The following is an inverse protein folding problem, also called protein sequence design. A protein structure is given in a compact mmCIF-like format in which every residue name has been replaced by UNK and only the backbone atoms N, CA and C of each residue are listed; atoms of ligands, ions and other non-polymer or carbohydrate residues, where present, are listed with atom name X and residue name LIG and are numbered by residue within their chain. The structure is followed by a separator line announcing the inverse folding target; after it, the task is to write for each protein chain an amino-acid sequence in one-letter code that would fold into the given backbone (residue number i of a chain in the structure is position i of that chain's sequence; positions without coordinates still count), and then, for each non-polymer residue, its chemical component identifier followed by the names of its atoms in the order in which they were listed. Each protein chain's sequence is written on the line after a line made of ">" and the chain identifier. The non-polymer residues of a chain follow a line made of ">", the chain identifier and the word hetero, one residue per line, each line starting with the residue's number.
data_IF_141684808410
#
_entry.id   IF_141684808410
#
_cell.length_a   1.000
_cell.length_b   1.000
_cell.length_c   1.000
_cell.angle_alpha   90.00
_cell.angle_beta   90.00
_cell.angle_gamma   90.00
#
_symmetry.space_group_name_H-M   'P 1'
#
loop_
_entity.id
_entity.type
_entity.pdbx_description
1 polymer ?
#
# COMPACT_ATOMS: atom_id res chain seq x y z
N UNK A 1 -21.14 41.19 1.54
CA UNK A 1 -19.79 40.47 2.30
C UNK A 1 -19.30 39.73 1.56
N UNK A 2 -17.97 39.61 0.84
CA UNK A 2 -17.63 38.21 0.26
C UNK A 2 -16.90 37.56 1.36
N UNK A 3 -17.09 36.27 1.90
CA UNK A 3 -16.74 35.50 2.37
C UNK A 3 -15.16 34.83 2.83
N UNK A 4 -14.21 35.91 3.43
CA UNK A 4 -13.01 35.37 3.56
C UNK A 4 -12.74 33.84 3.76
N UNK A 5 -12.33 33.29 2.42
CA UNK A 5 -11.79 32.05 2.34
C UNK A 5 -10.76 31.82 2.86
N UNK A 6 -10.12 30.86 4.50
CA UNK A 6 -9.29 31.26 5.20
C UNK A 6 -7.93 31.30 4.47
N UNK A 7 -7.01 31.48 4.91
CA UNK A 7 -5.53 31.22 4.17
C UNK A 7 -5.22 29.85 4.67
N UNK A 8 -5.65 29.21 5.62
CA UNK A 8 -5.50 27.97 5.97
C UNK A 8 -5.50 26.58 5.01
N UNK A 9 -6.97 26.74 4.05
CA UNK A 9 -6.57 25.78 3.43
C UNK A 9 -5.91 25.72 2.56
N UNK A 10 -5.40 27.37 1.29
CA UNK A 10 -4.57 27.43 0.65
C UNK A 10 -3.21 27.07 1.04
N UNK A 11 -3.23 27.18 1.97
CA UNK A 11 -1.61 26.73 2.60
C UNK A 11 -1.50 25.83 2.68
N UNK A 12 -2.36 24.56 3.30
CA UNK A 12 -2.32 23.26 3.39
C UNK A 12 -2.05 22.53 1.99
N UNK A 13 -2.97 22.68 0.90
CA UNK A 13 -2.87 22.39 -0.90
C UNK A 13 -1.26 22.94 -1.15
N UNK A 14 -0.52 24.21 -0.64
CA UNK A 14 0.70 24.12 -0.94
C UNK A 14 1.69 23.67 -0.57
N UNK A 15 1.28 22.85 0.88
CA UNK A 15 2.29 22.21 1.42
C UNK A 15 2.22 20.66 0.68
N UNK A 16 1.04 20.26 0.29
CA UNK A 16 0.78 18.86 0.05
C UNK A 16 1.44 18.79 -1.76
N UNK A 17 1.75 19.65 -2.21
CA UNK A 17 2.43 19.61 -3.66
C UNK A 17 3.82 20.05 -3.52
N UNK A 18 4.48 19.74 -2.57
CA UNK A 18 5.69 20.08 -1.91
C UNK A 18 6.51 18.11 -2.28
N UNK A 19 7.59 18.01 -2.81
CA UNK A 19 7.92 17.00 -2.99
C UNK A 19 7.61 15.89 -4.48
N UNK A 20 6.43 16.77 -5.02
CA UNK A 20 5.52 15.95 -6.01
C UNK A 20 6.71 16.05 -6.85
N UNK A 21 6.43 15.48 -7.99
CA UNK A 21 7.30 15.21 -9.43
C UNK A 21 6.36 15.73 -10.35
N UNK A 22 6.39 17.22 -11.16
CA UNK A 22 5.49 17.19 -12.15
C UNK A 22 6.51 17.47 -13.52
N UNK A 23 5.73 17.78 -14.48
CA UNK A 23 5.40 17.78 -15.58
C UNK A 23 4.87 19.47 -16.46
N UNK A 24 5.79 20.62 -16.58
CA UNK A 24 5.11 21.85 -16.40
C UNK A 24 5.44 22.35 -17.82
N UNK A 25 4.48 22.50 -18.73
CA UNK A 25 4.28 23.02 -20.14
C UNK A 25 4.38 24.19 -20.08
N UNK A 26 5.33 24.96 -20.29
CA UNK A 26 5.00 26.59 -21.17
C UNK A 26 5.23 26.69 -22.50
N UNK A 27 5.34 27.94 -23.19
CA UNK A 27 5.05 28.33 -24.22
C UNK A 27 6.00 27.28 -25.19
N UNK A 28 7.23 27.24 -25.12
CA UNK A 28 8.24 26.66 -25.97
C UNK A 28 8.79 25.23 -25.80
N UNK A 29 8.68 24.99 -24.43
CA UNK A 29 9.41 23.66 -23.62
C UNK A 29 8.36 23.31 -22.54
N UNK A 30 8.81 21.84 -22.07
CA UNK A 30 7.91 21.05 -21.42
C UNK A 30 9.12 20.87 -20.10
N UNK A 31 9.39 21.32 -19.05
CA UNK A 31 9.95 20.77 -17.91
C UNK A 31 9.51 19.90 -17.27
N UNK A 32 10.34 18.80 -16.67
CA UNK A 32 10.27 18.01 -15.45
C UNK A 32 10.71 18.24 -14.49
N UNK A 33 10.67 18.31 -13.15
CA UNK A 33 10.90 18.82 -11.99
C UNK A 33 10.12 18.14 -10.89
N UNK A 34 11.08 18.16 -9.73
CA UNK A 34 10.17 18.21 -8.30
C UNK A 34 9.97 19.22 -7.39
N UNK A 35 9.01 19.48 -6.83
CA UNK A 35 8.27 20.79 -6.53
C UNK A 35 9.11 20.97 -4.91
N UNK A 36 10.24 22.36 -4.99
CA UNK A 36 10.33 22.71 -3.40
C UNK A 36 9.14 23.05 -2.58
N UNK A 37 8.73 24.29 -3.32
CA UNK A 37 7.93 25.35 -3.18
C UNK A 37 7.31 25.89 -3.92
N UNK A 38 5.75 26.64 -3.38
CA UNK A 38 4.79 27.02 -4.34
C UNK A 38 5.04 28.91 -3.69
N UNK A 39 5.23 29.38 -4.29
CA UNK A 39 5.48 31.41 -3.76
C UNK A 39 3.82 31.54 -3.62
N UNK A 40 3.88 32.84 -2.61
CA UNK A 40 2.55 33.49 -2.64
C UNK A 40 2.65 34.40 -4.14
N UNK A 41 3.19 34.38 -4.92
CA UNK A 41 3.26 35.17 -6.46
C UNK A 41 2.82 34.04 -7.45
N UNK A 42 2.64 32.88 -6.61
CA UNK A 42 1.71 31.96 -7.79
C UNK A 42 3.16 31.50 -8.89
N UNK A 43 4.46 31.45 -8.40
CA UNK A 43 5.38 31.11 -8.93
C UNK A 43 5.65 30.08 -8.17
N UNK A 44 6.34 28.46 -9.17
CA UNK A 44 6.71 27.32 -8.61
C UNK A 44 8.36 27.26 -8.81
N UNK A 45 8.88 27.02 -7.24
CA UNK A 45 10.10 26.77 -7.42
C UNK A 45 10.25 24.84 -7.50
N UNK A 46 11.02 24.21 -8.91
CA UNK A 46 11.50 23.60 -9.24
C UNK A 46 12.88 22.73 -8.35
N UNK A 47 13.01 21.74 -8.26
CA UNK A 47 14.63 21.05 -8.36
C UNK A 47 14.39 20.01 -8.68
N UNK A 48 15.54 19.12 -9.34
CA UNK A 48 16.12 17.70 -9.97
C UNK A 48 15.02 18.08 -11.66
N UNK A 49 15.18 19.37 -12.42
CA UNK A 49 14.89 20.07 -13.13
C UNK A 49 15.88 19.86 -14.56
N UNK A 50 14.27 19.16 -15.30
CA UNK A 50 15.49 18.66 -16.84
C UNK A 50 14.24 18.85 -18.19
N UNK A 51 14.87 19.03 -18.99
CA UNK A 51 13.57 19.29 -20.18
C UNK A 51 13.57 18.28 -20.83
N UNK A 52 12.27 18.28 -20.92
CA UNK A 52 11.16 16.30 -21.53
C UNK A 52 11.79 16.19 -22.53
N UNK A 53 12.11 16.95 -23.83
CA UNK A 53 12.19 16.97 -25.12
C UNK A 53 13.64 16.62 -25.54
N UNK A 54 14.72 17.32 -24.87
CA UNK A 54 15.96 16.79 -24.62
C UNK A 54 16.97 16.22 -23.60
N UNK A 55 16.38 16.22 -22.86
CA UNK A 55 16.79 15.40 -21.30
C UNK A 55 17.76 16.78 -20.69
N UNK A 56 18.04 17.62 -21.37
CA UNK A 56 18.68 18.82 -20.83
C UNK A 56 18.70 19.10 -19.15
N UNK A 57 19.37 18.76 -18.67
CA UNK A 57 19.42 18.59 -16.95
C UNK A 57 19.86 20.41 -16.78
N UNK A 58 19.05 21.34 -15.87
CA UNK A 58 19.70 22.29 -15.25
C UNK A 58 20.05 22.41 -14.10
N UNK A 59 21.39 22.71 -13.28
CA UNK A 59 21.81 22.91 -12.36
C UNK A 59 21.05 23.72 -11.27
N UNK A 60 20.90 23.08 -10.19
CA UNK A 60 20.16 23.90 -8.94
C UNK A 60 18.56 24.23 -8.70
N UNK A 61 18.30 25.12 -8.32
CA UNK A 61 16.60 25.20 -8.24
C UNK A 61 16.02 26.26 -10.08
N UNK A 62 15.01 25.76 -10.23
CA UNK A 62 14.23 26.91 -11.17
C UNK A 62 13.10 26.93 -10.92
N UNK A 63 13.06 28.56 -10.84
CA UNK A 63 11.62 29.19 -10.61
C UNK A 63 11.19 29.38 -11.81
N UNK A 64 9.81 28.91 -12.05
CA UNK A 64 8.99 29.39 -13.33
C UNK A 64 7.65 30.09 -12.71
N UNK A 65 7.43 31.29 -13.53
CA UNK A 65 6.74 32.24 -12.97
C UNK A 65 4.96 31.74 -13.44
N UNK A 66 3.69 31.63 -12.82
CA UNK A 66 2.14 31.36 -12.87
C UNK A 66 2.19 31.45 -14.29
N UNK A 67 2.58 33.09 -14.71
CA UNK A 67 2.00 33.24 -16.08
C UNK A 67 2.65 33.03 -17.14
N UNK A 68 3.45 31.99 -17.10
CA UNK A 68 4.36 31.43 -18.20
C UNK A 68 3.75 30.03 -18.16
N UNK A 69 3.28 29.16 -17.30
CA UNK A 69 2.49 27.73 -17.31
C UNK A 69 1.23 27.72 -17.97
N UNK A 70 1.43 27.14 -19.14
CA UNK A 70 0.28 26.40 -19.82
C UNK A 70 -0.65 24.93 -19.56
N UNK A 71 0.34 24.60 -18.82
CA UNK A 71 -0.40 23.23 -18.34
C UNK A 71 0.95 22.80 -17.01
N UNK A 72 0.48 21.79 -15.74
CA UNK A 72 0.77 21.39 -15.32
C UNK A 72 0.22 19.74 -15.27
N UNK A 73 1.17 19.09 -14.89
CA UNK A 73 0.81 17.65 -15.18
C UNK A 73 1.72 16.79 -13.85
N UNK A 74 1.02 16.36 -13.00
CA UNK A 74 1.73 15.67 -11.69
C UNK A 74 1.81 14.25 -12.27
N UNK A 75 3.26 14.06 -12.61
CA UNK A 75 3.47 12.70 -12.70
C UNK A 75 3.75 12.24 -11.69
N UNK A 76 2.67 11.01 -11.72
CA UNK A 76 2.09 9.89 -10.22
C UNK A 76 3.76 9.21 -10.17
N UNK A 77 3.48 9.43 -8.80
CA UNK A 77 4.92 9.59 -8.25
C UNK A 77 5.22 7.77 -8.12
N UNK A 78 6.26 7.18 -8.78
CA UNK A 78 6.88 5.90 -8.44
C UNK A 78 6.78 4.93 -10.19
N UNK A 79 7.71 5.26 -11.01
CA UNK A 79 8.08 4.51 -12.31
C UNK A 79 7.57 3.25 -12.49
N UNK A 80 6.17 2.32 -11.94
CA UNK A 80 5.70 1.14 -12.02
C UNK A 80 5.01 1.18 -13.64
N UNK A 81 5.65 0.56 -14.27
CA UNK A 81 4.49 0.44 -16.18
C UNK A 81 4.10 -0.38 -15.86
N UNK A 82 2.63 -0.11 -16.43
CA UNK A 82 1.10 -0.98 -16.77
C UNK A 82 1.40 -2.16 -18.16
N UNK A 83 1.34 -3.10 -18.21
CA UNK A 83 1.02 -3.59 -19.81
C UNK A 83 -0.01 -4.68 -19.36
N UNK A 84 -0.71 -4.55 -20.60
CA UNK A 84 -1.85 -5.32 -20.56
C UNK A 84 -1.62 -6.51 -21.39
N UNK A 85 -1.82 -7.90 -21.15
CA UNK A 85 -1.86 -9.24 -21.97
C UNK A 85 -3.32 -9.53 -21.78
N UNK A 86 -3.84 -9.09 -23.43
CA UNK A 86 -4.97 -10.03 -23.41
C UNK A 86 -4.95 -11.15 -24.86
N UNK A 87 -3.80 -11.53 -25.10
CA UNK A 87 -3.72 -12.39 -25.73
C UNK A 87 -2.40 -13.26 -25.69
N UNK A 88 -2.36 -14.71 -26.04
CA UNK A 88 -1.57 -15.53 -25.59
C UNK A 88 0.00 -15.54 -26.36
N UNK A 89 -0.47 -14.71 -27.27
CA UNK A 89 1.14 -14.47 -27.89
C UNK A 89 2.24 -13.03 -27.66
N UNK A 90 2.53 -12.58 -28.68
CA UNK A 90 3.82 -10.96 -28.28
C UNK A 90 4.36 -10.56 -27.52
N UNK A 91 2.98 -10.32 -26.12
CA UNK A 91 3.12 -9.71 -24.75
C UNK A 91 3.12 -10.94 -23.74
N UNK A 92 2.43 -12.01 -24.05
CA UNK A 92 2.32 -13.22 -22.82
C UNK A 92 3.37 -13.74 -22.45
N UNK A 93 4.57 -14.70 -23.47
CA UNK A 93 5.59 -15.18 -23.14
C UNK A 93 6.38 -14.44 -22.35
N UNK A 94 7.16 -13.52 -22.76
CA UNK A 94 7.94 -12.72 -22.16
C UNK A 94 7.20 -12.27 -20.89
N UNK A 95 6.30 -11.32 -20.46
CA UNK A 95 5.29 -11.25 -19.04
C UNK A 95 5.63 -12.61 -18.32
N UNK A 96 5.06 -14.16 -19.17
CA UNK A 96 5.62 -15.07 -17.80
C UNK A 96 6.83 -15.08 -17.66
N UNK A 97 7.92 -15.07 -18.39
CA UNK A 97 8.70 -15.41 -17.88
C UNK A 97 9.85 -14.93 -16.85
N UNK A 98 9.40 -13.34 -17.27
CA UNK A 98 10.02 -11.61 -16.56
C UNK A 98 8.87 -12.19 -15.10
N UNK A 99 7.70 -12.43 -14.85
CA UNK A 99 7.55 -12.96 -13.41
C UNK A 99 8.06 -14.29 -13.06
N UNK A 100 8.43 -15.13 -13.82
CA UNK A 100 8.93 -16.21 -13.10
C UNK A 100 10.45 -15.94 -12.57
N UNK A 101 10.87 -14.70 -12.79
CA UNK A 101 12.66 -14.66 -12.52
C UNK A 101 12.27 -13.80 -10.94
N UNK A 102 11.20 -13.28 -11.05
CA UNK A 102 10.30 -12.32 -9.60
C UNK A 102 10.60 -13.78 -8.87
N UNK A 103 11.35 -13.18 -7.05
CA UNK A 103 11.26 -13.79 -5.62
C UNK A 103 10.06 -13.36 -5.07
N UNK A 104 9.50 -12.15 -5.10
CA UNK A 104 8.45 -11.76 -5.11
C UNK A 104 7.51 -11.01 -5.58
N UNK A 105 6.44 -11.63 -6.14
CA UNK A 105 5.34 -10.40 -6.95
C UNK A 105 3.90 -10.11 -6.09
N UNK A 106 3.35 -8.90 -6.48
CA UNK A 106 1.80 -9.03 -5.99
C UNK A 106 1.10 -9.21 -6.64
N UNK A 107 -0.49 -9.92 -6.11
CA UNK A 107 -1.29 -10.33 -6.88
C UNK A 107 -2.68 -9.56 -6.70
N UNK A 108 -3.67 -9.19 -7.50
CA UNK A 108 -4.62 -8.84 -7.58
C UNK A 108 -5.90 -9.74 -8.55
N UNK A 109 -6.84 -9.20 -7.89
CA UNK A 109 -8.07 -9.85 -8.86
C UNK A 109 -9.55 -9.37 -8.72
N UNK A 110 -9.99 -9.39 -10.69
CA UNK A 110 -11.19 -8.23 -10.27
C UNK A 110 -11.81 -9.46 -10.58
N UNK A 111 -13.18 -9.78 -9.83
CA UNK A 111 -14.06 -10.90 -9.96
C UNK A 111 -15.63 -10.24 -10.26
N UNK A 112 -16.83 -11.15 -11.35
CA UNK A 112 -17.85 -10.73 -11.49
C UNK A 112 -19.10 -12.00 -11.45
N UNK A 113 -19.99 -11.84 -10.55
CA UNK A 113 -20.84 -12.84 -10.60
C UNK A 113 -21.20 -13.16 -9.27
N UNK A 114 -22.39 -14.24 -8.77
CA UNK A 114 -22.51 -14.55 -7.57
C UNK A 114 -21.39 -15.26 -7.10
N UNK A 115 -21.07 -15.61 -5.57
CA UNK A 115 -19.96 -15.79 -5.11
C UNK A 115 -19.94 -17.80 -5.06
N UNK A 116 -20.56 -18.51 -5.52
CA UNK A 116 -21.05 -19.74 -5.99
C UNK A 116 -20.83 -20.02 -7.66
N UNK A 117 -20.68 -19.00 -8.60
CA UNK A 117 -20.46 -18.61 -9.97
C UNK A 117 -19.42 -17.64 -10.58
N UNK A 118 -18.78 -17.51 -9.34
CA UNK A 118 -18.29 -15.60 -9.75
C UNK A 118 -17.00 -16.26 -10.45
N UNK A 119 -17.23 -15.41 -11.87
CA UNK A 119 -15.65 -15.38 -13.27
C UNK A 119 -14.79 -14.83 -12.71
N UNK A 120 -13.56 -15.06 -12.74
CA UNK A 120 -12.12 -14.51 -12.49
C UNK A 120 -12.24 -13.37 -14.05
N UNK A 121 -12.10 -12.12 -14.17
CA UNK A 121 -12.55 -11.19 -15.38
C UNK A 121 -10.80 -10.93 -15.61
N UNK A 122 -10.05 -10.47 -14.37
CA UNK A 122 -8.90 -9.69 -14.23
C UNK A 122 -7.85 -9.98 -12.97
N UNK A 123 -6.70 -10.87 -13.71
CA UNK A 123 -5.99 -11.32 -12.75
C UNK A 123 -4.51 -10.13 -13.55
N UNK A 124 -4.04 -9.23 -12.11
CA UNK A 124 -2.87 -8.71 -11.87
C UNK A 124 -1.72 -9.33 -11.01
N UNK A 125 -0.55 -8.88 -12.08
CA UNK A 125 0.39 -9.27 -11.61
C UNK A 125 1.63 -7.74 -11.56
N UNK A 126 1.73 -7.60 -10.20
CA UNK A 126 2.73 -6.81 -9.64
C UNK A 126 4.17 -7.27 -9.48
N UNK A 127 5.31 -6.49 -10.30
CA UNK A 127 6.76 -6.65 -9.86
C UNK A 127 7.34 -5.14 -9.42
N UNK A 128 8.56 -5.51 -8.76
CA UNK A 128 8.78 -3.98 -8.00
C UNK A 128 8.91 -2.30 -9.28
N UNK A 129 8.58 -3.09 -10.39
CA UNK A 129 8.74 -2.21 -12.13
C UNK A 129 7.97 -2.20 -12.77
N UNK A 130 7.05 -3.53 -12.73
CA UNK A 130 5.86 -3.43 -13.77
C UNK A 130 4.51 -4.07 -12.97
N UNK A 131 3.48 -3.70 -13.55
CA UNK A 131 2.38 -4.70 -13.71
C UNK A 131 1.87 -4.99 -14.67
N UNK A 132 1.45 -5.84 -14.87
CA UNK A 132 0.66 -7.07 -15.84
C UNK A 132 -0.60 -7.56 -15.77
N UNK A 133 -1.39 -6.86 -16.19
CA UNK A 133 -3.25 -6.80 -16.16
C UNK A 133 -3.39 -8.00 -17.29
N UNK A 134 -3.59 -9.10 -16.97
CA UNK A 134 -4.17 -9.74 -17.78
C UNK A 134 -5.82 -10.63 -18.06
N UNK A 135 -6.33 -10.02 -18.91
CA UNK A 135 -7.39 -10.38 -19.69
C UNK A 135 -7.87 -11.63 -19.18
N UNK A 136 -8.23 -12.14 -18.31
CA UNK A 136 -8.98 -13.90 -18.01
C UNK A 136 -9.95 -14.22 -19.34
N UNK A 137 -10.84 -13.40 -19.10
CA UNK A 137 -12.06 -13.53 -20.04
C UNK A 137 -11.24 -13.88 -21.45
N UNK A 138 -11.16 -13.36 -22.25
CA UNK A 138 -9.95 -12.79 -23.64
C UNK A 138 -9.03 -14.69 -23.43
N UNK A 139 -8.07 -14.26 -22.40
CA UNK A 139 -7.13 -15.95 -22.14
C UNK A 139 -7.52 -17.19 -22.21
N UNK A 140 -8.94 -17.15 -21.48
CA UNK A 140 -9.46 -18.11 -20.99
C UNK A 140 -8.13 -19.08 -20.04
N UNK A 141 -8.97 -20.32 -19.54
CA UNK A 141 -7.82 -21.68 -19.09
C UNK A 141 -6.89 -21.62 -19.64
N UNK A 142 -6.42 -21.29 -20.64
CA UNK A 142 -4.78 -21.41 -21.56
C UNK A 142 -3.88 -20.71 -21.05
N UNK A 143 -4.29 -19.52 -20.31
CA UNK A 143 -3.06 -18.51 -19.42
C UNK A 143 -2.48 -19.53 -18.63
N UNK A 144 -3.65 -20.04 -17.95
CA UNK A 144 -2.89 -20.82 -16.53
C UNK A 144 -1.89 -22.06 -17.04
N UNK A 145 -2.56 -22.60 -18.17
CA UNK A 145 -2.10 -23.76 -18.53
C UNK A 145 -0.47 -23.40 -19.56
N UNK A 146 -0.75 -22.28 -19.95
CA UNK A 146 0.84 -21.73 -20.37
C UNK A 146 1.81 -20.79 -19.69
N UNK A 147 2.21 -21.03 -17.67
CA UNK A 147 2.63 -21.11 -17.61
C UNK A 147 2.30 -19.95 -16.03
N UNK A 148 1.25 -19.56 -16.22
CA UNK A 148 0.50 -18.85 -14.91
C UNK A 148 0.19 -19.66 -13.66
N UNK A 149 -0.03 -20.95 -13.68
CA UNK A 149 -0.17 -21.85 -12.76
C UNK A 149 1.00 -21.82 -12.01
N UNK A 150 1.85 -22.38 -13.21
CA UNK A 150 3.08 -22.50 -12.29
C UNK A 150 4.18 -21.60 -11.75
N UNK A 151 3.47 -20.13 -11.92
CA UNK A 151 4.19 -19.29 -11.30
C UNK A 151 3.38 -19.45 -9.39
N UNK A 152 1.94 -18.90 -9.89
CA UNK A 152 0.90 -19.04 -8.64
C UNK A 152 1.40 -20.18 -7.85
N UNK A 153 1.66 -21.41 -8.25
CA UNK A 153 1.82 -22.67 -7.41
C UNK A 153 3.31 -22.85 -6.97
N UNK A 154 4.31 -22.17 -7.21
CA UNK A 154 5.47 -22.14 -7.20
C UNK A 154 5.82 -21.83 -5.47
N UNK A 155 6.51 -22.64 -5.12
CA UNK A 155 6.96 -22.27 -3.37
C UNK A 155 7.63 -20.99 -3.63
N UNK A 156 9.05 -21.43 -4.20
CA UNK A 156 9.80 -19.94 -4.14
C UNK A 156 9.79 -18.51 -4.29
N UNK A 157 8.44 -18.64 -5.08
CA UNK A 157 7.58 -16.61 -5.34
C UNK A 157 7.14 -17.14 -3.98
N UNK A 158 6.92 -15.96 -3.49
CA UNK A 158 6.38 -14.87 -2.28
C UNK A 158 5.51 -14.47 -3.20
N UNK A 159 3.94 -14.37 -3.11
CA UNK A 159 2.76 -13.69 -3.28
C UNK A 159 2.20 -12.85 -2.76
N UNK A 160 2.51 -12.05 -2.70
CA UNK A 160 1.96 -10.94 -1.46
C UNK A 160 0.56 -10.55 -2.44
N UNK A 161 -0.42 -10.42 -0.86
CA UNK A 161 -1.85 -10.52 -1.49
C UNK A 161 -2.16 -9.39 -0.88
N UNK A 162 -4.27 -8.65 -0.89
CA UNK A 162 -4.47 -8.28 0.47
C UNK A 162 -6.11 -8.92 0.42
N UNK A 163 -6.29 -9.51 1.37
CA UNK A 163 -7.26 -10.69 1.48
C UNK A 163 -7.10 -11.95 0.33
N UNK A 164 -6.43 -12.52 0.61
CA UNK A 164 -6.40 -13.71 -0.04
C UNK A 164 -7.57 -14.89 -0.78
N UNK A 165 -8.36 -14.56 0.30
CA UNK A 165 -9.64 -15.48 0.22
C UNK A 165 -10.52 -15.67 -1.53
N UNK A 166 -10.71 -14.46 -1.97
CA UNK A 166 -11.60 -14.40 -3.06
C UNK A 166 -10.53 -14.88 -4.20
N UNK A 167 -9.08 -14.49 -4.39
CA UNK A 167 -8.26 -14.73 -5.15
C UNK A 167 -8.14 -16.44 -5.46
N UNK A 168 -7.81 -16.94 -3.94
CA UNK A 168 -7.50 -18.49 -3.84
C UNK A 168 -8.82 -19.17 -4.27
N UNK A 169 -10.29 -18.96 -3.96
CA UNK A 169 -11.14 -19.04 -4.03
C UNK A 169 -11.29 -19.63 -5.82
N UNK A 170 -11.26 -18.20 -6.69
CA UNK A 170 -11.70 -18.72 -8.03
C UNK A 170 -10.73 -19.11 -8.60
N UNK A 171 -9.18 -18.85 -8.34
CA UNK A 171 -8.14 -19.70 -8.89
C UNK A 171 -8.68 -21.61 -8.81
N UNK A 172 -8.88 -21.63 -7.49
CA UNK A 172 -9.11 -22.95 -7.07
C UNK A 172 -10.54 -23.99 -7.85
N UNK A 173 -11.28 -22.79 -7.31
CA UNK A 173 -12.72 -22.98 -8.73
C UNK A 173 -12.72 -23.00 -9.95
N UNK A 174 -12.39 -22.42 -10.64
CA UNK A 174 -12.51 -21.68 -12.37
C UNK A 174 -11.07 -23.08 -12.58
N UNK A 175 -9.87 -22.92 -12.69
CA UNK A 175 -9.18 -23.30 -13.13
C UNK A 175 -7.99 -24.50 -12.90
N UNK A 176 -8.48 -24.79 -11.16
CA UNK A 176 -7.57 -25.63 -10.23
C UNK A 176 -6.46 -25.42 -9.82
N UNK A 177 -6.12 -24.17 -9.81
CA UNK A 177 -4.68 -23.93 -9.43
C UNK A 177 -4.77 -23.51 -7.89
N UNK A 178 -3.99 -23.60 -7.18
CA UNK A 178 -3.68 -23.76 -5.49
C UNK A 178 -2.42 -22.54 -5.57
N UNK A 179 -3.37 -21.50 -5.12
CA UNK A 179 -2.54 -20.56 -4.72
C UNK A 179 -1.21 -21.36 -3.49
N UNK A 180 0.21 -21.19 -3.52
CA UNK A 180 1.21 -21.11 -2.64
C UNK A 180 1.70 -20.34 -2.10
N UNK A 181 2.73 -20.25 -0.80
CA UNK A 181 3.83 -18.92 -0.13
C UNK A 181 3.11 -17.54 -0.57
N UNK A 182 2.31 -17.23 0.54
CA UNK A 182 1.41 -15.94 0.41
C UNK A 182 1.73 -15.19 1.74
N UNK A 183 2.11 -14.21 1.45
CA UNK A 183 2.12 -12.93 2.58
C UNK A 183 0.58 -12.32 1.74
N UNK A 184 -0.25 -12.05 3.60
CA UNK A 184 -1.86 -11.42 3.37
C UNK A 184 -1.24 -9.89 4.31
N UNK A 185 -1.48 -9.18 3.75
CA UNK A 185 -1.60 -7.52 3.97
C UNK A 185 -2.53 -7.41 4.89
N UNK A 186 -3.35 -8.21 4.60
CA UNK A 186 -4.90 -7.89 5.52
C UNK A 186 -4.96 -8.88 6.70
N UNK A 187 -4.52 -10.16 6.77
CA UNK A 187 -4.06 -10.44 8.07
C UNK A 187 -2.65 -9.96 8.48
N UNK A 188 -1.92 -9.09 8.08
CA UNK A 188 -0.51 -8.69 8.49
C UNK A 188 -1.04 -7.11 9.57
N UNK A 189 -2.08 -6.90 8.74
CA UNK A 189 -2.57 -5.73 9.48
C UNK A 189 -3.50 -6.07 10.72
N UNK A 190 -4.09 -7.02 10.86
CA UNK A 190 -5.15 -7.72 11.27
C UNK A 190 -3.71 -8.14 12.82
N UNK A 191 -2.70 -9.15 12.68
CA UNK A 191 -1.82 -9.23 13.55
C UNK A 191 -1.26 -7.50 14.17
N UNK A 192 -0.83 -7.06 13.52
CA UNK A 192 -0.54 -5.49 14.41
C UNK A 192 -1.52 -5.33 15.19
N UNK A 193 -2.46 -4.81 14.63
CA UNK A 193 -3.58 -4.41 15.73
C UNK A 193 -3.64 -5.42 17.17
N UNK A 194 -3.57 -6.86 16.65
CA UNK A 194 -4.13 -7.74 17.91
C UNK A 194 -2.54 -7.41 18.70
N UNK A 195 -1.45 -7.43 18.77
CA UNK A 195 -0.33 -6.87 18.91
C UNK A 195 -0.39 -5.61 19.86
N UNK A 196 -1.05 -4.46 18.84
CA UNK A 196 -0.88 -2.95 19.36
C UNK A 196 -1.69 -2.89 20.52
N UNK A 197 -2.88 -3.41 20.86
CA UNK A 197 -3.57 -3.55 21.44
C UNK A 197 -3.64 -4.92 22.64
N UNK A 198 -2.60 -5.66 23.38
CA UNK A 198 -2.05 -6.07 23.97
C UNK A 198 -2.96 -7.55 23.90
N UNK A 199 -4.11 -7.83 22.53
CA UNK A 199 -4.31 -8.93 22.22
C UNK A 199 -5.64 -9.02 22.21
N UNK A 200 -6.34 -7.60 21.33
CA UNK A 200 -7.69 -7.38 21.76
C UNK A 200 -7.81 -7.30 19.46
N UNK A 201 -9.00 -8.33 19.55
CA UNK A 201 -9.01 -8.28 17.50
C UNK A 201 -10.04 -7.05 17.63
N UNK A 202 -9.89 -6.46 16.97
CA UNK A 202 -10.74 -5.41 15.93
C UNK A 202 -12.39 -6.13 15.94
N UNK A 203 -13.55 -5.58 15.42
CA UNK A 203 -14.48 -5.53 14.93
C UNK A 203 -14.56 -5.65 13.30
N UNK A 204 -13.47 -5.05 12.50
CA UNK A 204 -13.77 -5.53 11.28
C UNK A 204 -12.35 -5.17 10.94
N UNK A 205 -11.82 -6.15 9.83
CA UNK A 205 -10.52 -6.20 9.13
C UNK A 205 -10.83 -5.03 8.96
N UNK A 206 -9.05 -4.26 7.79
CA UNK A 206 -8.71 -3.09 7.39
C UNK A 206 -8.98 -3.26 5.53
N UNK A 207 -9.85 -2.04 4.75
CA UNK A 207 -9.74 -2.20 3.31
C UNK A 207 -8.03 -2.02 2.83
N UNK A 208 -7.58 -2.36 1.29
CA UNK A 208 -6.66 -2.23 1.02
C UNK A 208 -5.99 0.00 1.39
N UNK A 209 -6.79 0.23 1.23
CA UNK A 209 -6.81 1.99 1.56
C UNK A 209 -6.28 2.20 2.91
N UNK A 210 -7.10 1.35 3.18
CA UNK A 210 -7.19 2.26 4.92
C UNK A 210 -5.41 1.65 5.44
N UNK A 211 -5.07 0.41 4.55
CA UNK A 211 -3.97 -0.08 5.50
C UNK A 211 -2.66 0.93 4.01
N UNK A 212 -2.68 1.13 3.12
CA UNK A 212 -1.75 1.56 2.42
C UNK A 212 -1.77 3.33 3.11
N UNK A 213 -2.84 3.50 3.31
CA UNK A 213 -3.01 5.24 4.35
C UNK A 213 -1.82 5.08 5.60
N UNK A 214 -2.19 3.77 6.47
CA UNK A 214 -1.55 3.86 7.71
C UNK A 214 -0.37 3.61 7.34
N UNK A 215 -0.09 2.77 6.69
CA UNK A 215 1.50 2.10 6.48
C UNK A 215 2.50 2.70 5.65
N UNK A 216 1.87 3.00 4.50
CA UNK A 216 2.56 3.85 3.48
C UNK A 216 2.62 5.31 3.60
N UNK A 217 1.39 6.24 4.51
CA UNK A 217 1.11 7.76 4.76
C UNK A 217 0.86 7.44 3.17
N UNK A 218 0.26 6.97 2.33
CA UNK A 218 -0.02 7.43 0.77
C UNK A 218 -1.15 8.91 0.72
N UNK A 219 -1.23 10.07 0.18
CA UNK A 219 -1.87 11.03 0.44
C UNK A 219 -3.49 10.65 -0.74
N UNK A 220 -4.55 11.09 -0.01
CA UNK A 220 -5.54 10.84 -1.14
C UNK A 220 -5.48 10.79 -2.27
N UNK A 221 -5.19 11.72 -3.08
CA UNK A 221 -4.85 11.64 -4.40
C UNK A 221 -4.50 10.20 -4.99
N UNK A 222 -3.45 9.50 -4.35
CA UNK A 222 -3.03 8.31 -4.75
C UNK A 222 -3.04 6.60 -4.34
N UNK A 223 -4.79 7.52 -3.26
CA UNK A 223 -5.60 6.23 -3.24
C UNK A 223 -7.19 6.79 -3.31
N UNK A 224 -7.44 7.71 -4.80
CA UNK A 224 -8.63 7.72 -4.72
C UNK A 224 -8.95 7.00 -5.90
N UNK A 225 -8.13 6.23 -7.12
CA UNK A 225 -8.40 4.99 -7.81
C UNK A 225 -9.09 3.90 -6.75
N UNK A 226 -8.76 3.67 -5.83
CA UNK A 226 -8.86 2.34 -4.94
C UNK A 226 -10.23 2.62 -4.15
N UNK A 227 -10.76 4.14 -4.13
CA UNK A 227 -11.79 4.37 -3.42
C UNK A 227 -13.16 3.94 -4.28
N UNK A 228 -12.84 3.95 -5.69
CA UNK A 228 -13.32 4.27 -6.89
C UNK A 228 -13.11 2.78 -7.28
N UNK A 229 -12.97 1.80 -6.57
CA UNK A 229 -12.54 0.11 -6.57
C UNK A 229 -14.02 0.12 -5.73
N UNK A 230 -13.79 0.29 -4.95
CA UNK A 230 -14.84 -0.20 -3.57
C UNK A 230 -16.37 0.41 -4.27
N UNK A 231 -16.62 1.83 -4.66
CA UNK A 231 -17.71 2.22 -5.40
C UNK A 231 -18.31 1.33 -6.47
N UNK A 232 -17.63 0.87 -7.18
CA UNK A 232 -17.61 -0.46 -8.83
C UNK A 232 -18.16 -1.00 -8.07
N UNK A 233 -17.50 -1.93 -7.18
CA UNK A 233 -18.05 -2.73 -6.31
C UNK A 233 -19.56 -3.13 -5.85
N UNK A 234 -19.92 -2.10 -5.77
CA UNK A 234 -20.96 -1.96 -4.89
C UNK A 234 -22.19 -1.37 -5.64
N UNK A 235 -21.95 -0.33 -6.41
CA UNK A 235 -22.84 0.18 -7.45
C UNK A 235 -22.62 -0.50 -8.72
N UNK A 236 -21.59 -1.16 -9.49
CA UNK A 236 -22.07 -1.28 -11.21
C UNK A 236 -20.72 -2.16 -10.99
N UNK A 237 -20.68 -3.51 -10.60
CA UNK A 237 -19.56 -4.92 -10.43
C UNK A 237 -19.51 -5.37 -11.54
N UNK A 238 -20.78 -5.07 -13.17
CA UNK A 238 -20.05 -5.24 -14.10
C UNK A 238 -19.26 -4.58 -14.81
N UNK A 239 -19.02 -3.29 -14.65
CA UNK A 239 -17.85 -3.15 -15.08
C UNK A 239 -16.38 -3.77 -15.29
N UNK A 240 -16.20 -4.54 -14.31
CA UNK A 240 -15.14 -5.81 -14.51
C UNK A 240 -15.25 -6.80 -15.48
N UNK A 241 -16.78 -6.83 -16.31
CA UNK A 241 -17.07 -7.62 -17.66
C UNK A 241 -16.89 -7.33 -18.39
N UNK A 242 -16.82 -5.74 -18.72
CA UNK A 242 -16.60 -4.93 -20.04
C UNK A 242 -15.46 -4.89 -20.86
N UNK A 243 -15.67 -5.27 -22.26
CA UNK A 243 -14.52 -5.50 -23.07
C UNK A 243 -14.42 -4.34 -24.41
N UNK A 244 -13.58 -3.33 -24.85
CA UNK A 244 -12.39 -3.40 -24.46
C UNK A 244 -12.50 -2.95 -23.10
N UNK A 245 -11.35 -2.91 -21.73
CA UNK A 245 -11.17 -2.41 -20.71
C UNK A 245 -11.36 -0.60 -21.01
N UNK A 246 -12.47 0.14 -19.77
CA UNK A 246 -12.01 0.95 -19.93
C UNK A 246 -10.54 2.01 -19.24
N UNK A 247 -9.40 3.02 -19.98
CA UNK A 247 -8.56 3.38 -19.46
C UNK A 247 -8.56 3.93 -17.64
N UNK A 248 -9.51 3.90 -17.29
CA UNK A 248 -9.79 4.26 -15.74
C UNK A 248 -9.59 3.13 -14.93
N UNK A 249 -10.62 2.01 -15.83
CA UNK A 249 -10.53 0.84 -14.62
C UNK A 249 -8.68 0.24 -15.06
N UNK A 250 -8.27 0.35 -15.65
CA UNK A 250 -7.06 0.21 -16.02
C UNK A 250 -6.07 0.31 -14.90
N UNK A 251 -6.58 2.05 -14.51
CA UNK A 251 -5.59 2.84 -13.70
C UNK A 251 -5.77 2.53 -12.15
N UNK A 252 -7.17 1.82 -11.94
CA UNK A 252 -7.79 0.79 -11.13
C UNK A 252 -6.81 -0.15 -10.74
N UNK A 253 -6.87 -1.08 -11.40
CA UNK A 253 -6.43 -2.27 -11.53
C UNK A 253 -4.78 -2.01 -11.22
N UNK A 254 -4.02 -1.52 -11.66
CA UNK A 254 -2.49 -0.82 -11.46
C UNK A 254 -2.82 -0.98 -9.86
N UNK A 255 -3.26 0.39 -9.40
CA UNK A 255 -3.42 0.86 -8.69
C UNK A 255 -3.66 -0.26 -7.19
N UNK A 256 -4.28 -0.97 -7.50
CA UNK A 256 -4.73 -2.33 -6.27
C UNK A 256 -3.65 -3.27 -6.28
N UNK A 257 -2.58 -3.21 -6.83
CA UNK A 257 -1.58 -4.11 -6.64
C UNK A 257 -0.01 -3.14 -6.38
N UNK A 258 -0.05 -2.21 -6.87
CA UNK A 258 1.61 -1.81 -7.40
C UNK A 258 2.15 -1.43 -5.84
N UNK A 259 1.63 -0.96 -4.53
CA UNK A 259 1.80 -0.97 -3.53
C UNK A 259 2.21 -2.00 -2.66
N UNK A 260 1.88 -3.11 -3.42
CA UNK A 260 1.81 -4.58 -1.98
C UNK A 260 2.88 -5.17 -1.55
N UNK A 261 4.34 -4.69 -2.83
CA UNK A 261 5.57 -5.35 -2.33
C UNK A 261 6.41 -4.45 -0.95
N UNK A 262 6.04 -2.65 -1.48
CA UNK A 262 6.81 -1.83 -0.41
C UNK A 262 5.76 -2.47 1.25
N UNK A 263 4.38 -2.31 0.60
CA UNK A 263 3.70 -2.49 1.95
C UNK A 263 4.24 -3.72 2.91
N UNK A 264 4.44 -4.91 2.61
CA UNK A 264 4.94 -5.92 2.95
C UNK A 264 6.38 -5.55 3.73
N UNK A 265 6.57 -4.88 3.26
CA UNK A 265 8.69 -4.34 3.79
C UNK A 265 7.87 -3.87 4.92
N UNK A 266 7.36 -3.14 5.22
CA UNK A 266 6.60 -1.77 6.28
C UNK A 266 6.15 -2.97 7.22
N UNK A 267 5.08 -3.34 6.77
CA UNK A 267 4.43 -4.36 7.72
C UNK A 267 5.34 -5.70 8.48
N UNK A 268 6.10 -6.43 7.48
CA UNK A 268 7.04 -6.91 8.32
C UNK A 268 7.93 -5.93 9.50
N UNK A 269 8.36 -5.27 8.97
CA UNK A 269 9.05 -4.47 10.01
C UNK A 269 8.57 -3.92 11.36
N UNK A 270 7.23 -3.62 10.83
CA UNK A 270 6.55 -3.22 12.35
C UNK A 270 5.87 -4.66 13.02
N UNK A 271 6.00 -5.86 12.48
CA UNK A 271 5.37 -6.79 12.92
C UNK A 271 6.69 -7.32 14.04
N UNK A 272 7.96 -7.17 13.28
CA UNK A 272 9.07 -7.57 14.39
C UNK A 272 9.23 -6.57 15.22
N UNK A 273 8.64 -5.52 15.23
CA UNK A 273 8.96 -4.58 16.77
C UNK A 273 9.25 -4.88 17.83
N UNK A 274 8.40 -5.70 18.25
CA UNK A 274 8.50 -6.43 19.74
C UNK A 274 10.06 -7.40 19.69
N UNK A 275 10.11 -7.90 19.32
CA UNK A 275 11.52 -8.43 18.61
C UNK A 275 12.56 -7.57 18.92
N UNK A 276 12.46 -6.65 18.28
CA UNK A 276 13.93 -5.65 18.24
C UNK A 276 13.69 -4.41 19.55
N UNK A 277 12.49 -4.74 20.12
CA UNK A 277 12.38 -3.78 21.68
C UNK A 277 12.96 -4.76 22.49
N UNK A 278 12.80 -6.30 22.45
CA UNK A 278 13.77 -7.23 23.47
C UNK A 278 15.07 -7.46 22.94
N UNK A 279 15.51 -7.77 21.69
CA UNK A 279 16.93 -7.55 21.61
C UNK A 279 17.61 -6.37 21.94
N UNK A 280 17.01 -5.15 21.87
CA UNK A 280 17.44 -3.73 22.49
C UNK A 280 17.99 -3.87 24.00
N UNK A 281 16.56 -4.75 24.69
CA UNK A 281 16.52 -5.01 26.15
C UNK A 281 17.86 -6.03 26.66
N UNK A 282 17.96 -6.74 25.82
CA UNK A 282 19.16 -7.52 25.68
C UNK A 282 20.40 -7.32 25.65
N UNK A 283 20.45 -6.19 24.58
CA UNK A 283 22.06 -5.37 24.56
C UNK A 283 22.20 -4.49 25.52
N UNK A 284 21.28 -3.99 26.18
CA UNK A 284 21.53 -2.90 27.11
C UNK A 284 22.07 -3.43 28.26
N UNK A 285 21.71 -4.36 28.81
CA UNK A 285 21.98 -5.50 30.21
C UNK A 285 23.30 -5.49 30.32
N UNK A 286 23.59 -5.57 29.56
CA UNK A 286 25.34 -6.55 29.53
C UNK A 286 26.14 -5.10 29.72
N UNK A 287 25.74 -4.02 29.29
CA UNK A 287 26.57 -2.51 29.16
C UNK A 287 26.43 -2.14 31.32
N UNK A 288 25.25 -2.72 31.83
CA UNK A 288 25.04 -2.49 33.35
C UNK A 288 25.59 -3.29 34.46
N UNK A 289 25.98 -4.18 34.00
CA UNK A 289 26.54 -5.38 34.65
C UNK A 289 27.69 -4.96 35.05
N UNK A 290 28.66 -4.73 36.57
CA UNK A 290 29.29 -5.19 37.21
C UNK A 290 29.85 -6.67 37.19
N UNK A 291 31.20 -6.67 36.88
CA UNK A 291 31.63 -8.33 36.69
C UNK A 291 31.22 -9.16 37.27
N UNK A 292 30.49 -9.34 38.08
CA UNK A 292 30.34 -10.70 38.69
C UNK A 292 28.97 -11.61 39.28
N UNK A 293 27.82 -11.68 38.20
CA UNK A 293 27.16 -12.18 38.31
C UNK A 293 27.11 -13.72 37.28
N UNK A 294 27.53 -14.59 38.03
CA UNK A 294 27.01 -15.73 36.90
C UNK A 294 25.40 -16.03 36.63
N UNK A 295 25.16 -15.40 35.35
CA UNK A 295 23.99 -16.15 34.77
C UNK A 295 24.07 -17.04 33.97
N UNK A 296 23.15 -17.99 34.79
CA UNK A 296 23.04 -19.52 34.21
C UNK A 296 22.87 -19.58 32.70
N UNK A 297 23.50 -19.75 31.76
CA UNK A 297 23.47 -19.78 29.98
C UNK A 297 22.31 -20.18 29.57
N UNK A 298 21.30 -20.99 29.80
CA UNK A 298 19.89 -20.96 30.28
C UNK A 298 18.42 -21.06 30.77
N UNK A 299 18.91 -19.50 32.03
CA UNK A 299 17.12 -19.48 32.12
C UNK A 299 17.45 -17.92 31.66
N UNK A 300 15.64 -17.99 31.86
CA UNK A 300 14.88 -17.23 30.77
C UNK A 300 15.15 -15.54 31.31
N UNK A 301 16.10 -14.82 30.60
CA UNK A 301 16.64 -13.43 31.40
C UNK A 301 15.43 -12.26 31.64
N UNK A 302 15.76 -11.29 32.79
CA UNK A 302 14.20 -10.96 32.99
C UNK A 302 14.19 -9.94 32.34
N UNK A 303 14.62 -9.68 31.86
CA UNK A 303 14.13 -8.67 30.41
C UNK A 303 13.13 -9.36 29.35
N UNK A 304 13.40 -10.46 29.94
CA UNK A 304 12.22 -11.10 28.83
C UNK A 304 10.78 -10.99 29.76
N UNK A 305 10.78 -10.40 30.78
CA UNK A 305 9.29 -10.18 31.30
C UNK A 305 9.07 -9.06 30.75
N UNK A 306 10.00 -8.08 30.12
CA UNK A 306 9.33 -6.41 29.49
C UNK A 306 8.11 -6.89 28.71
N UNK A 307 7.87 -8.04 28.01
CA UNK A 307 7.10 -8.51 26.74
C UNK A 307 5.77 -8.42 28.20
N UNK A 308 5.78 -8.82 28.96
CA UNK A 308 4.42 -8.71 29.31
C UNK A 308 4.07 -7.72 29.67
N UNK A 309 4.95 -6.52 30.61
CA UNK A 309 4.35 -5.35 31.21
C UNK A 309 3.72 -4.53 29.64
N UNK A 310 4.39 -4.45 28.54
CA UNK A 310 3.90 -3.95 27.32
C UNK A 310 2.70 -4.31 26.79
N UNK A 311 2.24 -5.51 27.07
CA UNK A 311 1.02 -6.06 26.89
C UNK A 311 0.23 -5.76 27.63
N UNK A 312 0.06 -5.70 28.75
CA UNK A 312 -0.71 -4.97 29.72
C UNK A 312 -0.75 -3.56 29.44
N UNK A 313 0.20 -2.87 28.83
CA UNK A 313 0.33 -1.33 29.03
C UNK A 313 -0.34 -0.66 27.68
N UNK A 314 -0.35 -1.98 26.34
CA UNK A 314 -1.26 -1.71 25.05
C UNK A 314 -2.62 -2.22 25.48
N UNK A 315 -3.33 -3.08 26.30
CA UNK A 315 -4.37 -3.47 27.10
C UNK A 315 -4.77 -2.32 27.41
N UNK A 316 -4.73 -1.83 28.55
CA UNK A 316 -5.15 -0.62 29.03
C UNK A 316 -5.13 0.84 28.28
N UNK A 317 -3.97 0.73 27.33
CA UNK A 317 -4.26 2.12 26.11
C UNK A 317 -5.13 1.82 25.05
N UNK A 318 -5.06 0.82 24.96
CA UNK A 318 -6.82 0.26 23.98
C UNK A 318 -7.70 0.22 24.57
N UNK A 319 -8.04 -0.34 26.14
CA UNK A 319 -9.92 -0.08 26.49
C UNK A 319 -10.14 1.49 26.72
N UNK A 320 -8.65 2.38 26.95
CA UNK A 320 -8.64 3.85 27.01
C UNK A 320 -9.17 4.42 25.71
N UNK A 321 -9.28 3.74 24.68
CA UNK A 321 -9.21 5.01 23.56
C UNK A 321 -10.12 3.64 22.54
N UNK A 322 -10.57 3.10 22.51
CA UNK A 322 -11.50 2.38 21.83
C UNK A 322 -13.10 1.67 22.51
N UNK A 323 -13.77 1.75 22.24
CA UNK A 323 -14.98 1.11 22.50
C UNK A 323 -15.36 -0.32 22.14
N UNK A 324 -15.89 -1.14 23.04
CA UNK A 324 -15.73 -2.72 23.20
C UNK A 324 -17.44 -2.53 22.40
N UNK A 325 -17.23 -4.03 21.55
CA UNK A 325 -18.59 -4.39 20.72
C UNK A 325 -19.00 -5.45 22.41
N UNK A 326 -20.35 -5.75 22.04
CA UNK A 326 -21.36 -6.73 23.06
C UNK A 326 -20.27 -8.48 22.73
N UNK A 327 -19.68 -8.49 21.65
CA UNK A 327 -18.49 -9.41 21.60
C UNK A 327 -16.94 -9.94 21.89
N UNK A 328 -16.56 -8.58 22.84
CA UNK A 328 -15.88 -8.34 23.41
C UNK A 328 -14.54 -7.75 22.12
N UNK A 329 -15.42 -7.27 21.10
CA UNK A 329 -14.01 -7.01 19.83
C UNK A 329 -13.81 -5.48 20.04
N UNK A 330 -13.23 -4.58 19.99
CA UNK A 330 -12.99 -3.26 19.52
C UNK A 330 -13.29 -2.56 18.27
N UNK A 331 -13.87 -1.62 18.32
CA UNK A 331 -14.70 -0.91 17.60
C UNK A 331 -13.56 0.01 16.47
N UNK A 332 -13.00 -0.58 15.33
CA UNK A 332 -12.04 0.42 15.20
C UNK A 332 -12.47 1.95 14.68
N UNK A 333 -13.62 2.28 14.30
CA UNK A 333 -14.03 3.56 13.50
C UNK A 333 -14.03 4.37 15.15
N UNK A 334 -13.51 3.70 16.17
CA UNK A 334 -14.08 4.34 17.52
C UNK A 334 -13.07 5.24 18.33
N UNK A 335 -11.80 4.89 17.68
CA UNK A 335 -10.63 5.93 17.89
C UNK A 335 -10.73 7.14 18.65
N UNK A 336 -10.30 7.29 20.00
CA UNK A 336 -10.32 8.29 20.31
C UNK A 336 -8.84 8.91 20.01
N UNK A 337 -8.97 10.21 19.93
CA UNK A 337 -7.46 10.89 19.14
C UNK A 337 -6.89 11.84 20.96
N UNK A 338 -8.03 12.30 21.43
CA UNK A 338 -8.24 12.80 22.72
C UNK A 338 -7.81 12.46 23.92
N UNK A 339 -6.92 11.98 23.95
CA UNK A 339 -6.03 11.39 25.58
C UNK A 339 -7.30 12.31 26.83
N UNK A 340 -8.33 12.08 27.73
CA UNK A 340 -8.28 12.27 29.00
C UNK A 340 -7.06 12.56 29.86
N UNK A 341 -6.47 14.08 29.61
CA UNK A 341 -5.90 14.73 30.63
C UNK A 341 -6.12 14.25 32.12
N UNK A 342 -6.00 12.98 32.56
CA UNK A 342 -6.10 12.82 34.29
C UNK A 342 -5.02 13.38 34.84
N UNK A 343 -4.53 14.23 34.59
CA UNK A 343 -3.86 15.02 35.96
C UNK A 343 -3.54 16.58 35.49
N UNK A 344 -4.49 17.49 36.34
CA UNK A 344 -4.26 18.34 36.97
C UNK A 344 -5.71 18.74 37.33
N UNK A 345 -6.26 18.33 38.73
CA UNK A 345 -6.78 19.69 39.12
C UNK A 345 -7.14 19.20 40.45
N UNK A 346 -6.23 19.97 41.69
CA UNK A 346 -5.71 20.38 43.16
C UNK A 346 -6.65 18.76 44.12
#
# INVERSE_FOLDING_TARGET
>A
MPVMASCSEESRFVDDLRRRRVDITLIDTRLRGVIQRVTQKKSVVLEDVSEVKSGRKFPGVKIIFGHEILKVEFTVSDGVRSVLIDELHEKFGPAVMHIQEQKVIGIGAEVFGPIAQERLCWLQVATKKVVYLFDILLLGGQAFKNGLSMILENRHILKVVHDCRCVSRCLRAEFRVHLTNVFDTQVADLMLFYNETGGFLPDRVSSLQEVLRLHLKLPPTDLSPLCSKELHRKECPEVWYIRPSPPALMTVMTASVRHLLPLRLVLLDALMSDYTILVDAYMSSYHNQSVHIEQSEWTLPAEAQELLSVRQERMDWATGRYALTEDGLLKRSSFNTQTRSTSDTR
#
